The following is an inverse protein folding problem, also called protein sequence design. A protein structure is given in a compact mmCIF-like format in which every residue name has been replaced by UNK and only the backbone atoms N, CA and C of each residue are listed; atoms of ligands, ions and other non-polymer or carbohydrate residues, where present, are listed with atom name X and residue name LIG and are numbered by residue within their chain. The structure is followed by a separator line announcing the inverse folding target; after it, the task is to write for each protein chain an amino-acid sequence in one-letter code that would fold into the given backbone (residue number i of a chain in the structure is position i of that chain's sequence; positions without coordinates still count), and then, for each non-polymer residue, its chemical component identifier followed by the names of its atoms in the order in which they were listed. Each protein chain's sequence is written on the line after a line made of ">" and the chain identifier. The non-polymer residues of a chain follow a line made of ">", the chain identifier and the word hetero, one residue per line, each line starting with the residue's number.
data_IF_695404157016
#
_entry.id   IF_695404157016
#
_cell.length_a   1.000
_cell.length_b   1.000
_cell.length_c   1.000
_cell.angle_alpha   90.00
_cell.angle_beta   90.00
_cell.angle_gamma   90.00
#
_symmetry.space_group_name_H-M   'P 1'
#
loop_
_entity.id
_entity.type
_entity.pdbx_description
1 polymer ?
#
# COMPACT_ATOMS: atom_id res chain seq x y z
N UNK A 1 -8.68 -20.56 0.20
CA UNK A 1 -9.43 -19.66 0.19
C UNK A 1 -8.39 -18.70 -0.13
N UNK A 2 -8.41 -18.15 -1.78
CA UNK A 2 -7.67 -17.10 -2.45
C UNK A 2 -8.09 -15.80 -1.98
N UNK A 3 -7.19 -14.91 -0.99
CA UNK A 3 -7.87 -13.20 -1.70
C UNK A 3 -8.52 -12.99 -3.03
N UNK A 4 -9.26 -12.62 -3.11
CA UNK A 4 -9.43 -11.80 -4.97
C UNK A 4 -8.97 -10.23 -4.55
N UNK A 5 -8.66 -9.86 -3.44
CA UNK A 5 -8.00 -8.52 -3.78
C UNK A 5 -6.44 -8.49 -4.69
N UNK A 6 -6.06 -7.93 -5.42
CA UNK A 6 -5.31 -7.67 -6.20
C UNK A 6 -5.09 -6.22 -6.97
N UNK A 7 -3.46 -5.65 -7.45
CA UNK A 7 -3.63 -4.48 -7.76
C UNK A 7 -2.21 -4.15 -7.92
N UNK A 8 -1.54 -2.72 -8.38
CA UNK A 8 -0.25 -2.35 -8.93
C UNK A 8 -0.35 -1.37 -7.73
N UNK A 9 1.27 -1.32 -7.49
CA UNK A 9 1.36 -0.15 -7.02
C UNK A 9 2.58 0.63 -7.60
N UNK A 10 2.40 1.85 -8.03
CA UNK A 10 3.63 3.29 -8.44
C UNK A 10 3.98 3.91 -7.56
N UNK A 11 6.01 3.54 -7.59
CA UNK A 11 6.43 4.53 -6.73
C UNK A 11 7.09 5.50 -7.92
N UNK A 12 7.18 6.87 -7.36
CA UNK A 12 7.82 7.77 -7.93
C UNK A 12 8.53 8.48 -7.25
N UNK A 13 9.70 8.94 -7.37
CA UNK A 13 10.38 9.72 -6.70
C UNK A 13 11.55 11.07 -7.22
N UNK A 14 10.79 12.24 -7.03
CA UNK A 14 11.47 13.49 -7.80
C UNK A 14 11.80 14.07 -6.51
N UNK A 15 13.07 14.11 -6.38
CA UNK A 15 14.19 14.54 -5.27
C UNK A 15 13.93 13.93 -4.30
N UNK A 16 13.44 14.25 -2.93
CA UNK A 16 13.30 13.42 -1.78
C UNK A 16 11.81 13.29 -1.38
N UNK A 17 11.01 13.63 -2.78
CA UNK A 17 9.50 13.22 -1.89
C UNK A 17 8.98 11.66 -3.52
N UNK A 18 8.39 10.77 -2.31
CA UNK A 18 8.52 10.02 -2.99
C UNK A 18 6.33 9.80 -2.89
N UNK A 19 6.01 9.92 -4.21
CA UNK A 19 4.49 9.31 -4.72
C UNK A 19 4.56 7.94 -5.28
N UNK A 20 3.16 7.71 -4.05
CA UNK A 20 3.11 5.89 -4.25
C UNK A 20 1.29 6.10 -4.50
N UNK A 21 1.21 5.44 -5.73
CA UNK A 21 -0.05 5.33 -5.98
C UNK A 21 -0.12 3.99 -6.38
N UNK A 22 -1.16 3.58 -5.23
CA UNK A 22 -2.22 2.34 -5.46
C UNK A 22 -3.18 2.34 -6.03
N UNK A 23 -3.72 1.56 -7.34
CA UNK A 23 -4.91 0.66 -8.10
C UNK A 23 -5.19 -0.78 -7.31
N UNK A 24 -6.46 -0.85 -7.03
CA UNK A 24 -6.81 -1.86 -6.37
C UNK A 24 -8.08 -2.41 -6.60
N UNK A 25 -8.25 -3.97 -6.92
CA UNK A 25 -9.57 -4.32 -6.98
C UNK A 25 -10.01 -5.55 -6.18
N UNK A 26 -11.16 -6.24 -6.48
CA UNK A 26 -11.23 -7.10 -5.37
C UNK A 26 -11.05 -7.19 -3.68
N UNK A 27 -11.18 -5.92 -3.34
CA UNK A 27 -11.76 -5.38 -1.81
C UNK A 27 -12.97 -5.80 -1.29
N UNK A 28 -13.10 -5.42 -0.16
CA UNK A 28 -14.15 -5.62 0.44
C UNK A 28 -15.22 -4.40 -0.02
N UNK A 29 -16.45 -4.87 -0.27
CA UNK A 29 -17.22 -3.17 -0.71
C UNK A 29 -17.74 -2.44 0.53
N UNK A 30 -17.52 -1.14 0.02
CA UNK A 30 -17.93 0.14 0.72
C UNK A 30 -17.18 0.07 2.14
N UNK A 31 -15.84 -0.34 2.20
CA UNK A 31 -14.68 -0.68 3.20
C UNK A 31 -13.63 0.31 3.09
N UNK A 32 -12.77 0.00 4.76
CA UNK A 32 -11.61 0.75 4.70
C UNK A 32 -10.60 0.24 4.58
N UNK A 33 -9.12 0.33 4.79
CA UNK A 33 -7.92 -0.83 4.71
C UNK A 33 -6.93 0.20 4.88
N UNK A 34 -5.66 0.20 5.86
CA UNK A 34 -4.68 0.30 6.10
C UNK A 34 -3.96 -0.22 5.33
N UNK A 35 -2.74 0.81 4.70
CA UNK A 35 -1.55 0.66 3.74
C UNK A 35 -0.53 0.84 4.00
N UNK A 36 0.41 -0.07 3.93
CA UNK A 36 1.93 0.47 4.34
C UNK A 36 3.12 0.29 3.38
N UNK A 37 3.98 1.04 3.44
CA UNK A 37 5.36 0.06 2.74
C UNK A 37 6.23 -0.36 4.24
N UNK A 38 6.46 -2.05 3.56
CA UNK A 38 7.22 -2.64 4.27
C UNK A 38 8.48 -2.69 4.14
N UNK A 39 9.50 -3.12 4.94
CA UNK A 39 10.93 -3.78 4.92
C UNK A 39 11.00 -5.36 4.15
N UNK A 40 11.23 -5.86 3.00
CA UNK A 40 11.28 -7.41 2.99
C UNK A 40 10.54 -7.43 1.59
N UNK A 41 10.14 -8.62 1.62
CA UNK A 41 8.89 -9.03 0.74
C UNK A 41 7.34 -9.63 1.20
N UNK A 42 6.47 -10.24 0.63
CA UNK A 42 5.31 -10.57 0.69
C UNK A 42 5.75 -12.28 1.49
N UNK A 43 6.41 -12.82 1.28
CA UNK A 43 6.81 -13.74 2.12
C UNK A 43 7.81 -13.67 3.23
N UNK A 44 8.67 -12.57 3.62
CA UNK A 44 9.29 -12.49 4.74
C UNK A 44 9.41 -11.03 4.87
N UNK A 45 8.21 -10.67 6.12
CA UNK A 45 7.69 -9.69 6.09
C UNK A 45 8.56 -8.83 7.08
N UNK A 46 9.07 -7.63 6.87
CA UNK A 46 9.58 -6.95 7.89
C UNK A 46 9.21 -5.93 8.38
N UNK A 47 9.88 -4.49 8.77
CA UNK A 47 8.86 -3.39 9.51
C UNK A 47 8.40 -2.43 8.31
N UNK A 48 7.44 -1.94 9.49
CA UNK A 48 6.86 -0.55 8.27
C UNK A 48 8.01 0.11 8.14
N UNK A 49 8.12 0.89 7.20
CA UNK A 49 8.98 2.42 6.35
C UNK A 49 8.34 3.26 6.43
N UNK A 50 6.87 2.95 6.13
CA UNK A 50 5.74 4.53 5.43
C UNK A 50 4.55 3.99 5.39
N UNK A 51 3.81 4.50 6.16
CA UNK A 51 2.50 4.69 6.70
C UNK A 51 1.93 5.52 5.34
N UNK A 52 1.17 4.58 4.97
CA UNK A 52 0.46 5.17 3.61
C UNK A 52 -1.43 5.53 3.59
N UNK A 53 -2.01 6.68 3.02
CA UNK A 53 -3.05 7.12 3.03
C UNK A 53 -3.59 5.87 3.08
N UNK A 54 -4.81 5.78 4.03
CA UNK A 54 -6.04 5.09 4.02
C UNK A 54 -6.70 4.47 2.96
N UNK A 55 -6.93 3.30 2.06
CA UNK A 55 -7.24 2.79 0.72
C UNK A 55 -9.28 3.06 1.32
N UNK A 56 -9.86 3.60 0.50
CA UNK A 56 -11.40 3.48 0.37
C UNK A 56 -11.78 2.64 -0.82
N UNK A 57 -12.50 1.35 -0.07
CA UNK A 57 -12.80 0.74 -1.68
C UNK A 57 -14.32 1.23 -2.12
N UNK A 58 -14.79 1.36 -3.16
CA UNK A 58 -16.02 2.04 -3.66
C UNK A 58 -16.93 0.37 -3.28
N UNK A 59 -18.18 0.83 -4.05
CA UNK A 59 -19.06 -0.27 -3.93
C UNK A 59 -19.21 -1.83 -4.64
N UNK A 60 -17.59 -1.65 -5.54
CA UNK A 60 -17.35 -2.77 -6.39
C UNK A 60 -16.53 -3.57 -6.07
N UNK A 61 -15.79 -2.65 -4.66
CA UNK A 61 -14.52 -2.84 -3.99
C UNK A 61 -13.45 -2.99 -4.88
N UNK A 62 -13.39 -1.77 -6.06
CA UNK A 62 -12.21 -1.04 -6.32
C UNK A 62 -11.62 0.09 -5.41
N UNK A 63 -10.20 0.78 -5.47
CA UNK A 63 -10.05 1.72 -4.78
C UNK A 63 -8.78 2.21 -5.84
N UNK A 64 -8.48 3.88 -6.05
CA UNK A 64 -7.55 4.33 -6.28
C UNK A 64 -7.05 5.42 -5.25
N UNK A 65 -5.57 5.59 -4.41
CA UNK A 65 -4.77 6.24 -3.58
C UNK A 65 -3.81 6.47 -4.01
N UNK A 66 -3.53 7.78 -3.31
CA UNK A 66 -2.50 8.08 -3.75
C UNK A 66 -1.62 9.09 -2.39
N UNK A 67 -0.17 8.88 -2.15
CA UNK A 67 0.46 8.84 -0.91
C UNK A 67 1.21 9.65 -1.55
N UNK A 68 1.61 10.75 -0.62
CA UNK A 68 2.86 11.87 -0.97
C UNK A 68 3.84 11.70 0.49
N UNK A 69 4.87 10.90 0.65
CA UNK A 69 5.94 10.49 2.20
C UNK A 69 7.38 11.81 1.43
N UNK A 70 7.44 12.31 2.23
CA UNK A 70 9.07 13.44 2.04
C UNK A 70 10.20 12.85 2.96
N UNK A 71 11.25 13.16 2.42
CA UNK A 71 12.54 12.91 3.30
C UNK A 71 12.80 11.75 2.61
N UNK A 72 12.14 10.86 1.61
CA UNK A 72 12.65 9.37 1.02
C UNK A 72 14.04 10.06 -0.14
N UNK A 73 14.80 9.03 0.36
CA UNK A 73 16.38 9.53 -0.64
C UNK A 73 16.54 8.89 -1.82
N UNK A 74 16.13 7.58 -1.50
CA UNK A 74 16.15 6.32 -2.60
C UNK A 74 14.94 5.62 -2.81
N UNK A 75 14.50 4.69 -3.75
CA UNK A 75 13.67 3.64 -4.35
C UNK A 75 14.30 2.57 -4.73
N UNK A 76 15.04 1.51 -3.64
CA UNK A 76 15.88 0.31 -3.82
C UNK A 76 15.21 -0.42 -4.76
N UNK A 77 16.10 -1.23 -5.56
CA UNK A 77 15.39 -2.09 -6.92
C UNK A 77 14.56 -3.23 -6.30
N UNK A 78 14.75 -3.99 -4.74
CA UNK A 78 14.65 -4.96 -4.18
C UNK A 78 13.95 -4.55 -2.55
N UNK A 79 13.41 -5.53 -1.91
CA UNK A 79 13.43 -5.40 -0.45
C UNK A 79 12.58 -4.13 0.30
N UNK A 80 11.65 -3.74 -0.70
CA UNK A 80 10.10 -2.91 -0.44
C UNK A 80 9.86 -3.85 -1.09
N UNK A 81 7.88 -4.06 -0.05
CA UNK A 81 6.44 -4.51 -0.52
C UNK A 81 5.33 -3.72 -0.40
N UNK A 82 4.35 -3.35 -0.67
CA UNK A 82 3.11 -2.76 0.06
C UNK A 82 2.43 -3.75 0.46
N UNK A 83 2.26 -3.34 1.85
CA UNK A 83 0.90 -4.31 2.79
C UNK A 83 -0.33 -3.49 2.60
N UNK A 84 -1.38 -4.02 2.13
CA UNK A 84 -2.94 -3.84 2.26
C UNK A 84 -3.55 -4.43 3.44
N UNK A 85 -4.22 -4.40 4.48
CA UNK A 85 -5.17 -4.90 5.56
C UNK A 85 -6.66 -5.20 4.90
N UNK A 86 -7.01 -6.31 5.47
CA UNK A 86 -8.28 -6.26 5.50
C UNK A 86 -9.48 -5.52 6.32
N UNK A 87 -8.27 -4.44 7.21
CA UNK A 87 -9.36 -3.86 7.87
C UNK A 87 -8.26 -2.61 8.18
N UNK A 88 -8.76 -1.39 9.06
CA UNK A 88 -8.35 0.11 9.02
C UNK A 88 -7.32 -0.40 10.69
N UNK A 89 -7.73 -1.55 11.67
CA UNK A 89 -7.60 -1.88 12.41
C UNK A 89 -5.50 -2.94 12.80
N UNK A 90 -5.02 -1.94 12.38
CA UNK A 90 -3.47 -2.34 12.34
C UNK A 90 -3.25 -2.96 14.26
N UNK A 91 -3.69 -4.72 14.20
CA UNK A 91 -2.85 -4.95 15.55
C UNK A 91 -1.58 -4.63 15.04
N UNK A 92 -0.82 -4.08 16.19
CA UNK A 92 0.29 -4.04 15.86
C UNK A 92 1.32 -5.15 16.87
#
# INVERSE_FOLDING_TARGET
>A
MGQAAMGKATLTLSGSTLTVSLTLSGLAPNSKHAAHIHMGSCTSQGKVLYPLTTVVADASGNATVSTTVNNVTAIPSSGWYVNVHNSTALTT
#
